data_IF_011926973285
#
_entry.id   IF_011926973285
#
_cell.length_a   1.000
_cell.length_b   1.000
_cell.length_c   1.000
_cell.angle_alpha   90.00
_cell.angle_beta   90.00
_cell.angle_gamma   90.00
#
_symmetry.space_group_name_H-M   'P 1'
#
loop_
_entity.id
_entity.type
_entity.pdbx_description
1 polymer ?
#
# COMPACT_ATOMS: atom_id res chain seq x y z
N UNK A 1 3.11 -31.30 37.06
CA UNK A 1 2.75 -32.64 37.00
C UNK A 1 4.18 -33.85 37.40
N UNK A 2 5.38 -33.48 37.76
CA UNK A 2 6.18 -34.50 38.47
C UNK A 2 5.95 -33.92 39.90
N UNK A 3 5.57 -32.92 39.98
CA UNK A 3 5.19 -33.03 42.04
C UNK A 3 4.48 -33.63 42.39
N UNK A 4 3.26 -33.95 41.64
CA UNK A 4 2.17 -34.19 42.49
C UNK A 4 1.86 -35.78 42.74
N UNK A 5 2.98 -36.85 41.38
CA UNK A 5 2.90 -37.90 41.47
C UNK A 5 4.12 -38.21 42.66
N UNK A 6 5.21 -37.42 43.36
CA UNK A 6 5.87 -37.70 44.02
C UNK A 6 5.27 -38.00 45.55
N UNK A 7 4.23 -36.99 45.39
CA UNK A 7 3.78 -36.95 47.05
C UNK A 7 2.88 -38.14 48.05
N UNK A 8 2.11 -38.46 46.11
CA UNK A 8 1.45 -39.59 46.59
C UNK A 8 1.74 -41.07 46.64
N UNK A 9 2.71 -41.13 46.51
CA UNK A 9 3.77 -42.90 47.09
C UNK A 9 3.33 -43.89 46.04
N UNK A 10 3.10 -43.55 44.53
CA UNK A 10 3.12 -44.57 43.45
C UNK A 10 4.50 -45.22 43.32
N UNK A 11 4.54 -46.68 43.48
CA UNK A 11 5.49 -47.56 43.55
C UNK A 11 5.37 -47.77 41.79
N UNK A 12 6.07 -47.53 40.91
CA UNK A 12 6.25 -47.66 39.18
C UNK A 12 5.57 -49.17 38.57
N UNK A 13 5.02 -49.59 39.84
CA UNK A 13 4.52 -51.34 39.23
C UNK A 13 3.29 -51.34 39.01
N UNK A 14 2.29 -50.05 39.39
CA UNK A 14 0.88 -50.01 40.16
C UNK A 14 -0.02 -49.61 38.96
N UNK A 15 -0.78 -50.67 38.35
CA UNK A 15 -1.78 -49.73 37.15
C UNK A 15 -2.80 -48.77 37.71
N UNK A 16 -2.29 -48.32 37.35
CA UNK A 16 -2.63 -45.71 37.62
C UNK A 16 -4.13 -45.95 37.22
N UNK A 17 -5.00 -46.51 37.98
CA UNK A 17 -6.68 -46.96 37.82
C UNK A 17 -7.22 -45.37 39.16
N UNK A 18 -6.22 -44.25 38.99
CA UNK A 18 -7.12 -43.38 39.40
C UNK A 18 -8.43 -42.34 38.93
N UNK A 19 -9.58 -42.18 38.97
CA UNK A 19 -10.67 -41.43 38.39
C UNK A 19 -9.59 -39.92 38.20
N UNK A 20 -8.92 -39.43 39.04
CA UNK A 20 -8.12 -38.04 39.04
C UNK A 20 -7.30 -38.01 38.26
N UNK A 21 -6.38 -38.93 37.99
CA UNK A 21 -4.95 -38.66 36.96
C UNK A 21 -5.82 -38.94 35.38
N UNK A 22 -7.36 -39.83 35.06
CA UNK A 22 -7.95 -39.88 33.58
C UNK A 22 -8.51 -38.50 33.52
N UNK A 23 -9.26 -37.87 34.57
CA UNK A 23 -9.09 -36.29 34.53
C UNK A 23 -8.77 -35.00 34.07
N UNK A 24 -7.31 -35.32 34.78
CA UNK A 24 -6.25 -34.75 34.31
C UNK A 24 -5.62 -35.01 32.94
N UNK A 25 -6.08 -35.68 32.49
CA UNK A 25 -5.40 -36.09 31.15
C UNK A 25 -6.34 -36.05 30.56
N UNK A 26 -7.73 -36.03 30.47
CA UNK A 26 -8.55 -35.63 29.28
C UNK A 26 -8.59 -33.96 29.35
N UNK A 27 -8.49 -33.24 30.86
CA UNK A 27 -8.38 -31.71 30.31
C UNK A 27 -6.87 -31.39 29.67
N UNK A 28 -5.77 -32.52 29.70
CA UNK A 28 -4.67 -32.24 28.98
C UNK A 28 -4.91 -32.41 27.92
N UNK A 29 -5.69 -33.27 27.06
CA UNK A 29 -6.07 -33.64 25.88
C UNK A 29 -6.83 -32.04 25.07
N UNK A 30 -7.78 -31.97 26.01
CA UNK A 30 -8.94 -30.96 25.53
C UNK A 30 -8.44 -29.53 25.16
N UNK A 31 -7.01 -29.14 26.80
CA UNK A 31 -6.24 -28.00 26.22
C UNK A 31 -5.59 -28.10 24.91
N UNK A 32 -5.04 -29.31 24.67
CA UNK A 32 -3.76 -29.49 23.07
C UNK A 32 -4.57 -29.51 22.21
N UNK A 33 -5.64 -30.10 22.05
CA UNK A 33 -6.84 -29.82 20.73
C UNK A 33 -7.30 -28.37 21.00
N UNK A 34 -7.91 -27.77 21.88
CA UNK A 34 -8.11 -26.15 21.74
C UNK A 34 -7.21 -25.53 21.25
N UNK A 35 -5.67 -25.62 21.67
CA UNK A 35 -4.64 -24.93 21.24
C UNK A 35 -4.56 -25.17 19.85
N UNK A 36 -4.57 -26.30 19.29
CA UNK A 36 -4.26 -26.77 17.71
C UNK A 36 -5.59 -26.31 17.04
N UNK A 37 -6.71 -26.28 17.35
CA UNK A 37 -8.05 -25.93 17.02
C UNK A 37 -7.58 -24.03 16.60
N UNK A 38 -6.99 -23.53 17.73
CA UNK A 38 -7.17 -21.71 17.82
C UNK A 38 -5.87 -22.01 16.65
N UNK A 39 -4.75 -22.44 16.38
CA UNK A 39 -3.75 -22.07 15.90
C UNK A 39 -4.44 -22.72 13.77
N UNK A 40 -5.12 -23.83 13.63
CA UNK A 40 -5.85 -23.43 12.33
C UNK A 40 -6.72 -22.67 12.40
N UNK A 41 -7.28 -22.11 13.27
CA UNK A 41 -8.30 -21.11 12.87
C UNK A 41 -7.52 -19.68 12.61
N UNK A 42 -6.93 -19.78 12.96
CA UNK A 42 -5.56 -18.62 13.11
C UNK A 42 -5.06 -18.60 11.01
N UNK A 43 -4.51 -19.59 10.87
CA UNK A 43 -4.44 -20.01 9.27
C UNK A 43 -5.53 -19.90 8.54
N UNK A 44 -6.47 -20.29 8.56
CA UNK A 44 -7.78 -19.80 8.12
C UNK A 44 -8.15 -18.67 8.22
N UNK A 45 -7.75 -17.86 8.82
CA UNK A 45 -8.04 -16.62 8.73
C UNK A 45 -7.43 -15.35 8.14
N UNK A 46 -5.82 -16.38 8.04
CA UNK A 46 -4.99 -15.48 7.14
C UNK A 46 -5.34 -15.86 5.68
N UNK A 47 -5.69 -17.54 5.12
CA UNK A 47 -5.88 -17.61 4.39
C UNK A 47 -7.92 -16.98 3.33
N UNK A 48 -8.04 -16.76 3.91
CA UNK A 48 -9.46 -15.89 3.58
C UNK A 48 -8.95 -14.66 3.16
N UNK A 49 -8.29 -13.78 3.88
CA UNK A 49 -7.17 -12.25 3.68
C UNK A 49 -6.72 -12.67 1.85
N UNK A 50 -6.10 -13.67 2.02
CA UNK A 50 -5.05 -14.21 0.83
C UNK A 50 -6.27 -14.34 -0.38
N UNK A 51 -6.90 -14.99 -0.06
CA UNK A 51 -7.88 -15.64 -1.21
C UNK A 51 -8.82 -14.35 -1.27
N UNK A 52 -9.38 -13.33 -0.38
CA UNK A 52 -10.07 -11.91 -1.30
C UNK A 52 -8.96 -11.45 -1.96
N UNK A 53 -7.54 -11.00 -1.93
CA UNK A 53 -7.00 -10.47 -2.09
C UNK A 53 -6.90 -11.42 -3.82
N UNK A 54 -6.34 -12.83 -3.72
CA UNK A 54 -6.18 -13.49 -5.24
C UNK A 54 -7.69 -13.41 -5.95
N UNK A 55 -8.92 -13.26 -5.46
CA UNK A 55 -9.94 -12.84 -6.41
C UNK A 55 -10.35 -12.18 -7.05
N UNK A 56 -9.68 -10.67 -6.25
CA UNK A 56 -9.45 -9.35 -6.94
C UNK A 56 -8.57 -9.16 -8.09
N UNK A 57 -7.47 -9.47 -7.70
CA UNK A 57 -6.26 -9.60 -8.63
C UNK A 57 -6.63 -10.57 -9.91
N UNK A 58 -7.23 -11.69 -9.77
CA UNK A 58 -7.64 -12.51 -10.90
C UNK A 58 -8.87 -12.07 -11.59
N UNK A 59 -9.65 -11.08 -11.28
CA UNK A 59 -10.84 -10.82 -11.72
C UNK A 59 -10.60 -9.79 -12.70
N UNK A 60 -9.37 -8.92 -11.96
CA UNK A 60 -8.46 -7.72 -12.72
C UNK A 60 -7.90 -8.14 -14.07
N UNK A 61 -7.41 -9.00 -13.60
CA UNK A 61 -6.41 -9.78 -14.76
C UNK A 61 -7.31 -10.33 -15.42
N UNK A 62 -8.39 -10.78 -15.35
CA UNK A 62 -9.55 -11.72 -16.87
C UNK A 62 -9.86 -10.80 -17.27
N UNK A 63 -10.57 -9.05 -16.72
CA UNK A 63 -11.18 -8.21 -17.25
C UNK A 63 -9.91 -7.68 -17.96
N UNK A 64 -9.21 -7.35 -17.95
CA UNK A 64 -7.80 -6.92 -18.73
C UNK A 64 -7.53 -8.31 -20.09
N UNK A 65 -7.65 -8.96 -19.86
CA UNK A 65 -7.15 -10.07 -20.68
C UNK A 65 -8.58 -10.37 -21.86
N UNK A 66 -9.73 -9.93 -21.38
CA UNK A 66 -10.88 -9.86 -22.11
C UNK A 66 -11.44 -8.56 -22.73
N UNK A 67 -10.61 -7.56 -22.33
CA UNK A 67 -10.95 -6.23 -22.77
C UNK A 67 -10.67 -6.37 -24.43
N UNK A 68 -11.47 -5.90 -25.56
CA UNK A 68 -10.67 -5.57 -26.88
C UNK A 68 -10.34 -4.35 -26.15
N UNK A 69 -10.21 -3.32 -26.39
CA UNK A 69 -9.71 -2.05 -25.60
C UNK A 69 -9.50 -2.24 -24.26
N UNK A 70 -8.06 -2.10 -24.31
CA UNK A 70 -7.45 -1.39 -22.74
C UNK A 70 -7.17 -0.10 -22.88
N UNK A 71 -7.24 0.79 -24.19
CA UNK A 71 -6.60 2.22 -23.86
C UNK A 71 -7.03 3.08 -22.98
N UNK A 72 -8.62 2.97 -22.69
CA UNK A 72 -9.02 3.69 -21.59
C UNK A 72 -8.78 3.80 -20.56
N UNK A 73 -8.78 2.36 -20.55
CA UNK A 73 -8.78 1.60 -18.53
C UNK A 73 -7.05 1.88 -18.41
N UNK A 74 -5.97 1.84 -18.99
CA UNK A 74 -4.75 2.40 -18.86
C UNK A 74 -4.48 3.83 -18.72
N UNK A 75 -5.54 4.87 -19.77
CA UNK A 75 -5.53 6.44 -19.59
C UNK A 75 -5.79 6.72 -18.26
N UNK A 76 -7.17 6.30 -17.42
CA UNK A 76 -7.81 6.43 -16.18
C UNK A 76 -6.47 6.08 -15.06
N UNK A 77 -5.70 5.07 -15.41
CA UNK A 77 -5.24 4.44 -14.65
C UNK A 77 -3.71 5.69 -14.17
N UNK A 78 -3.38 6.12 -15.43
CA UNK A 78 -2.73 6.99 -15.40
C UNK A 78 -2.60 8.51 -14.58
N UNK A 79 -4.20 8.64 -15.22
CA UNK A 79 -4.40 10.03 -14.95
C UNK A 79 -4.61 10.20 -13.38
N UNK A 80 -5.86 9.20 -12.87
CA UNK A 80 -5.86 8.75 -11.34
C UNK A 80 -3.90 8.73 -10.74
N UNK A 81 -3.32 8.08 -11.35
CA UNK A 81 -1.86 8.44 -10.53
C UNK A 81 -1.15 10.02 -10.68
N UNK A 82 -1.22 10.34 -11.91
CA UNK A 82 -0.59 11.44 -11.61
C UNK A 82 -1.71 12.93 -11.35
N UNK A 83 -2.72 12.59 -11.26
CA UNK A 83 -3.49 13.22 -10.05
C UNK A 83 -3.00 12.87 -8.42
N UNK A 84 -2.74 12.28 -7.92
CA UNK A 84 -2.22 11.89 -6.71
C UNK A 84 -0.91 12.37 -6.66
N UNK A 85 -0.16 11.90 -7.61
CA UNK A 85 1.34 12.69 -7.64
C UNK A 85 1.38 14.52 -7.98
N UNK A 86 0.42 15.23 -8.54
CA UNK A 86 0.36 16.38 -8.41
C UNK A 86 0.00 16.92 -6.91
N UNK A 87 -1.15 16.18 -6.57
CA UNK A 87 -1.96 16.46 -4.98
C UNK A 87 -0.56 16.23 -4.11
N UNK A 88 0.24 15.01 -4.33
CA UNK A 88 1.28 15.10 -3.07
C UNK A 88 2.36 16.27 -3.17
N UNK A 89 3.06 16.78 -3.87
CA UNK A 89 3.83 17.72 -4.52
C UNK A 89 3.06 18.90 -4.39
N UNK A 90 2.05 19.31 -4.47
CA UNK A 90 1.01 20.39 -4.32
C UNK A 90 0.56 20.80 -3.17
N UNK A 91 0.72 20.39 -1.83
CA UNK A 91 -0.09 19.95 -0.72
C UNK A 91 0.01 21.10 0.45
N UNK A 92 0.99 21.94 -0.24
CA UNK A 92 1.38 23.19 0.37
C UNK A 92 0.30 24.18 0.50
N UNK A 93 0.25 25.05 1.68
CA UNK A 93 -0.96 26.28 1.19
C UNK A 93 -0.58 27.48 0.38
N UNK A 94 1.17 27.63 0.63
CA UNK A 94 1.26 28.46 -0.73
C UNK A 94 2.22 27.57 -1.77
N UNK A 95 1.88 28.36 -3.53
CA UNK A 95 2.39 27.69 -4.27
C UNK A 95 4.56 27.77 -4.29
N UNK A 96 4.93 28.79 -3.56
CA UNK A 96 5.99 29.10 -2.91
C UNK A 96 6.60 27.99 -2.21
N UNK A 97 6.09 26.59 -2.07
CA UNK A 97 6.35 25.50 -0.73
C UNK A 97 6.01 24.54 -2.08
N UNK A 98 5.78 24.56 -3.00
CA UNK A 98 5.59 23.75 -3.92
C UNK A 98 6.72 22.91 -4.23
N UNK A 99 6.87 21.29 -4.36
CA UNK A 99 7.99 20.46 -5.01
C UNK A 99 7.46 20.30 -6.15
N UNK A 100 7.75 21.47 -7.13
CA UNK A 100 7.86 21.16 -8.56
C UNK A 100 8.89 20.38 -8.77
N UNK A 101 10.10 20.28 -8.53
CA UNK A 101 11.39 19.82 -9.21
C UNK A 101 11.27 17.88 -8.44
N UNK A 102 10.50 17.68 -7.49
CA UNK A 102 10.11 16.62 -6.46
C UNK A 102 8.73 15.99 -7.83
N UNK A 103 8.10 16.53 -8.27
CA UNK A 103 7.07 16.56 -9.34
C UNK A 103 7.52 16.02 -10.47
N UNK A 104 8.85 16.62 -10.77
CA UNK A 104 9.22 16.52 -12.42
C UNK A 104 10.13 15.36 -11.97
N UNK A 105 11.15 15.08 -11.08
CA UNK A 105 11.65 13.97 -10.85
C UNK A 105 10.86 12.68 -11.72
N UNK A 106 9.23 12.75 -10.62
CA UNK A 106 8.80 11.48 -10.60
C UNK A 106 8.04 11.12 -11.90
N UNK A 107 7.83 12.03 -12.69
CA UNK A 107 7.24 12.27 -13.69
C UNK A 107 7.58 11.73 -15.10
N UNK A 108 9.45 11.76 -14.82
CA UNK A 108 10.16 11.37 -15.77
C UNK A 108 10.55 9.76 -15.23
N UNK A 109 10.30 9.88 -14.06
CA UNK A 109 10.75 8.05 -13.80
C UNK A 109 9.34 7.13 -14.34
N UNK A 110 8.47 8.06 -13.76
CA UNK A 110 7.28 6.81 -14.66
C UNK A 110 7.04 6.98 -15.78
N UNK A 111 7.39 8.13 -16.92
CA UNK A 111 7.62 8.18 -18.46
C UNK A 111 9.01 7.97 -19.13
N UNK A 112 10.16 7.23 -19.35
CA UNK A 112 11.24 7.53 -19.20
C UNK A 112 11.61 8.47 -20.95
N UNK A 113 10.07 8.04 -21.69
CA UNK A 113 10.45 8.50 -22.89
C UNK A 113 9.56 9.96 -23.05
N UNK A 114 9.00 10.29 -21.75
CA UNK A 114 8.35 11.69 -21.88
C UNK A 114 9.80 13.17 -21.95
N UNK A 115 9.90 13.23 -22.93
CA UNK A 115 10.56 14.76 -23.55
C UNK A 115 10.40 16.15 -22.79
N UNK A 116 11.23 17.03 -22.87
CA UNK A 116 11.30 18.16 -22.76
C UNK A 116 10.23 18.71 -23.92
N UNK A 117 10.58 18.08 -24.48
CA UNK A 117 9.02 18.41 -25.89
C UNK A 117 7.66 18.39 -25.61
N UNK A 118 7.51 16.85 -25.38
CA UNK A 118 6.75 16.30 -24.96
C UNK A 118 5.56 16.90 -23.52
N UNK A 119 6.67 17.87 -22.88
CA UNK A 119 6.13 17.94 -21.53
C UNK A 119 5.32 19.70 -22.65
N UNK A 120 6.78 20.01 -23.08
CA UNK A 120 5.66 21.38 -23.84
C UNK A 120 4.52 21.27 -24.80
N UNK A 121 4.79 20.56 -25.21
CA UNK A 121 3.60 19.85 -26.10
C UNK A 121 2.28 19.95 -25.64
N UNK A 122 1.94 19.11 -24.09
CA UNK A 122 1.21 18.43 -23.42
C UNK A 122 0.62 20.07 -22.55
N UNK A 123 1.12 21.14 -23.20
CA UNK A 123 1.12 21.99 -22.45
C UNK A 123 1.52 22.28 -20.77
N UNK A 124 2.61 21.79 -20.71
CA UNK A 124 3.10 21.40 -19.52
C UNK A 124 4.81 22.26 -19.02
N UNK A 125 4.53 23.43 -19.76
CA UNK A 125 5.77 24.43 -19.89
C UNK A 125 5.65 24.62 -18.51
N UNK A 126 6.92 25.22 -17.67
CA UNK A 126 7.02 26.18 -16.66
C UNK A 126 6.00 27.17 -16.60
N UNK A 127 5.80 27.89 -17.44
CA UNK A 127 4.55 29.11 -17.63
C UNK A 127 3.46 28.59 -18.04
N UNK A 128 3.28 27.32 -18.55
CA UNK A 128 1.80 26.37 -18.47
C UNK A 128 1.49 26.06 -16.99
N UNK A 129 1.96 25.28 -16.39
CA UNK A 129 1.95 25.53 -14.93
C UNK A 129 1.54 26.06 -14.07
N UNK A 130 1.90 27.68 -14.54
CA UNK A 130 1.71 28.32 -13.73
C UNK A 130 0.53 28.91 -14.26
N UNK A 131 -0.06 29.15 -15.79
CA UNK A 131 -1.36 29.41 -16.13
C UNK A 131 -2.65 28.51 -15.75
N UNK A 132 -1.99 27.24 -15.71
CA UNK A 132 -3.57 26.03 -15.25
C UNK A 132 -3.25 26.05 -14.13
N UNK A 133 -3.25 26.87 -12.70
CA UNK A 133 -3.30 27.13 -11.42
C UNK A 133 -3.66 28.20 -11.20
N UNK A 134 -4.13 29.46 -12.31
CA UNK A 134 -4.42 30.60 -11.99
C UNK A 134 -3.07 31.77 -11.74
N UNK A 135 -2.32 31.43 -12.10
CA UNK A 135 -1.35 32.99 -11.99
C UNK A 135 -1.89 34.01 -13.17
N UNK A 136 -2.31 35.03 -13.23
CA UNK A 136 -1.79 36.00 -13.89
C UNK A 136 -2.52 37.12 -12.63
N UNK A 137 -1.64 37.80 -12.22
CA UNK A 137 -1.39 39.37 -12.47
C UNK A 137 0.10 39.59 -13.17
N UNK A 138 -0.49 40.75 -14.12
CA UNK A 138 0.56 40.78 -15.52
C UNK A 138 2.05 41.87 -15.07
N UNK A 139 1.80 42.17 -13.27
CA UNK A 139 3.40 42.75 -12.70
C UNK A 139 4.24 41.70 -12.03
N UNK A 140 3.73 40.72 -12.03
CA UNK A 140 4.81 39.58 -11.67
C UNK A 140 5.71 39.11 -12.75
N UNK A 141 5.24 39.38 -14.02
CA UNK A 141 6.00 38.77 -15.06
C UNK A 141 6.64 39.98 -15.40
N UNK A 142 6.89 40.85 -15.45
CA UNK A 142 7.39 42.03 -16.19
C UNK A 142 8.67 41.98 -14.66
N UNK A 143 8.21 42.08 -13.73
CA UNK A 143 9.72 41.93 -12.77
C UNK A 143 10.21 41.43 -12.67
N UNK A 144 10.12 39.56 -13.28
CA UNK A 144 10.78 38.31 -13.30
C UNK A 144 11.92 39.02 -14.88
N UNK A 145 11.23 39.44 -15.96
CA UNK A 145 12.14 40.08 -16.93
C UNK A 145 13.20 41.25 -16.82
N UNK A 146 12.17 42.37 -15.79
CA UNK A 146 13.27 42.78 -15.83
C UNK A 146 14.40 42.93 -14.52
N UNK A 147 14.28 42.03 -13.92
CA UNK A 147 15.46 41.39 -13.20
C UNK A 147 16.26 40.67 -13.98
N UNK A 148 15.89 39.85 -14.83
CA UNK A 148 16.49 38.94 -15.51
C UNK A 148 17.53 40.03 -16.82
N UNK A 149 17.53 41.09 -16.78
CA UNK A 149 18.06 41.99 -18.35
C UNK A 149 18.74 43.03 -17.50
N UNK A 150 18.77 43.39 -16.20
CA UNK A 150 20.32 43.93 -15.45
C UNK A 150 21.64 42.81 -14.72
N UNK A 151 22.52 42.73 -15.57
CA UNK A 151 23.41 41.93 -15.21
C UNK A 151 24.07 43.18 -14.48
N UNK A 152 23.77 43.43 -13.05
CA UNK A 152 25.24 43.91 -12.29
C UNK A 152 26.24 43.41 -12.53
#
# INVERSE_FOLDING_TARGET
MAGIMRTLGFTEDTALESKMVSKTIENAQSRVEGYNFDTRKHVVQYDDVINRQRETIYRERDRILRSSVLGPTLQAMLDDEVAALVAEHTAAEHFADWNLDGLRAQLVTMVPSLTDADLAAAGLTPGMIRVSIGIEDAEDLIADLAGAADPG
#
